data_IF_219990658586
#
_entry.id   IF_219990658586
#
_cell.length_a   1.000
_cell.length_b   1.000
_cell.length_c   1.000
_cell.angle_alpha   90.00
_cell.angle_beta   90.00
_cell.angle_gamma   90.00
#
_symmetry.space_group_name_H-M   'P 1'
#
loop_
_entity.id
_entity.type
_entity.pdbx_description
1 polymer ?
#
# COMPACT_ATOMS: atom_id res chain seq x y z
N UNK A 1 14.63 5.34 -0.43
CA UNK A 1 13.65 4.66 -0.97
C UNK A 1 13.13 3.44 -1.06
N UNK A 2 11.98 3.01 -0.60
CA UNK A 2 11.52 1.51 -0.40
C UNK A 2 10.58 1.60 -1.53
N UNK A 3 10.80 -0.28 -2.18
CA UNK A 3 9.73 -0.89 -2.88
C UNK A 3 9.44 -1.99 -2.60
N UNK A 4 8.24 -2.50 -2.41
CA UNK A 4 7.35 -3.46 -2.14
C UNK A 4 6.81 -4.12 -3.53
N UNK A 5 6.69 -5.36 -3.46
CA UNK A 5 6.02 -6.07 -4.57
C UNK A 5 5.31 -7.39 -4.03
N UNK A 6 4.43 -8.07 -4.56
CA UNK A 6 3.81 -9.07 -4.08
C UNK A 6 3.26 -9.62 -5.72
N UNK A 7 3.42 -11.24 -5.68
CA UNK A 7 3.34 -11.68 -7.28
C UNK A 7 2.38 -12.70 -6.28
N UNK A 8 1.70 -13.39 -7.33
CA UNK A 8 1.15 -14.54 -7.09
C UNK A 8 1.27 -15.78 -8.61
N UNK A 9 1.59 -16.88 -8.06
CA UNK A 9 2.16 -17.89 -9.11
C UNK A 9 1.79 -19.18 -8.63
N UNK A 10 1.09 -20.52 -9.36
CA UNK A 10 0.75 -21.34 -9.18
C UNK A 10 0.73 -21.52 -7.30
N UNK A 11 -0.29 -21.09 -7.13
CA UNK A 11 -0.53 -21.34 -5.81
C UNK A 11 0.01 -20.96 -4.79
N UNK A 12 1.07 -19.75 -4.86
CA UNK A 12 2.07 -19.62 -3.90
C UNK A 12 2.19 -17.57 -4.17
N UNK A 13 2.27 -17.11 -2.93
CA UNK A 13 2.48 -15.16 -3.11
C UNK A 13 4.06 -15.37 -2.86
N UNK A 14 4.99 -14.59 -3.32
CA UNK A 14 6.28 -13.90 -2.73
C UNK A 14 5.97 -12.30 -2.68
N UNK A 15 6.26 -12.23 -1.68
CA UNK A 15 6.33 -10.96 -1.17
C UNK A 15 8.01 -10.03 -1.14
N UNK A 16 8.16 -9.32 -1.66
CA UNK A 16 10.01 -8.60 -2.00
C UNK A 16 9.35 -7.56 -1.27
N UNK A 17 10.30 -6.79 -0.69
CA UNK A 17 10.79 -5.23 -0.18
C UNK A 17 12.36 -5.26 -0.63
N UNK A 18 12.62 -3.92 -1.15
CA UNK A 18 13.90 -3.35 -1.64
C UNK A 18 14.28 -2.33 -1.30
N UNK A 19 15.16 -2.17 -0.68
CA UNK A 19 15.80 -0.54 -0.16
C UNK A 19 16.44 -0.57 -1.77
N UNK A 20 16.21 0.75 -2.58
CA UNK A 20 16.92 0.80 -4.09
C UNK A 20 17.83 1.48 -3.19
N UNK A 21 18.05 2.47 -2.08
CA UNK A 21 19.23 3.75 -1.94
C UNK A 21 20.19 2.70 -1.25
N UNK A 22 20.02 1.31 -1.14
CA UNK A 22 20.97 0.45 -0.76
C UNK A 22 21.74 -0.60 -1.76
N UNK A 23 20.41 -1.23 -2.28
CA UNK A 23 20.44 -2.21 -2.97
C UNK A 23 20.10 -3.41 -2.18
N UNK A 24 19.64 -3.62 -0.99
CA UNK A 24 19.31 -4.38 -0.11
C UNK A 24 17.96 -4.91 -0.02
N UNK A 25 17.49 -6.32 -0.19
CA UNK A 25 16.76 -7.03 -0.04
C UNK A 25 16.12 -7.95 0.73
N UNK A 26 14.81 -8.22 0.73
CA UNK A 26 14.47 -9.37 1.41
C UNK A 26 13.15 -9.95 0.68
N UNK A 27 13.34 -11.02 0.46
CA UNK A 27 12.29 -12.47 0.09
C UNK A 27 11.67 -13.00 0.96
N UNK A 28 10.32 -13.22 0.64
CA UNK A 28 9.33 -14.62 1.37
C UNK A 28 8.09 -14.92 0.75
N UNK A 29 7.94 -16.16 0.46
CA UNK A 29 7.20 -17.01 0.28
C UNK A 29 6.13 -17.35 0.93
N UNK A 30 4.65 -17.30 0.54
CA UNK A 30 3.36 -17.90 1.51
C UNK A 30 2.65 -18.57 0.46
N UNK A 31 1.75 -19.67 1.24
CA UNK A 31 0.76 -19.93 0.43
C UNK A 31 -0.45 -19.66 1.40
N UNK A 32 -1.60 -18.81 0.77
CA UNK A 32 -2.50 -18.79 1.80
C UNK A 32 -4.19 -19.60 0.81
N UNK A 33 -3.99 -20.50 1.18
CA UNK A 33 -5.45 -21.15 0.92
C UNK A 33 -6.62 -20.51 0.98
N UNK A 34 -7.18 -20.24 -0.31
CA UNK A 34 -8.84 -19.20 -0.27
C UNK A 34 -8.74 -17.96 -0.27
N UNK A 35 -7.46 -16.65 -1.00
CA UNK A 35 -7.19 -16.08 -1.48
C UNK A 35 -8.07 -15.46 -2.36
N UNK A 36 -8.56 -14.39 -2.39
CA UNK A 36 -9.90 -14.20 -3.67
C UNK A 36 -8.57 -13.64 -4.62
N UNK A 37 -8.32 -12.95 -4.09
CA UNK A 37 -7.38 -11.77 -5.30
C UNK A 37 -8.39 -11.11 -6.28
N UNK A 38 -9.13 -10.04 -5.46
CA UNK A 38 -10.02 -9.57 -6.10
C UNK A 38 -9.72 -7.86 -6.37
N UNK A 39 -8.70 -7.38 -5.16
CA UNK A 39 -7.86 -6.34 -4.76
C UNK A 39 -6.38 -6.47 -5.53
N UNK A 40 -6.13 -4.74 -5.89
CA UNK A 40 -5.15 -4.83 -5.35
C UNK A 40 -4.49 -3.33 -4.18
N UNK A 41 -3.70 -3.29 -3.30
CA UNK A 41 -3.92 -2.14 -2.53
C UNK A 41 -2.55 -1.26 -1.96
N UNK A 42 -2.60 0.01 -1.80
CA UNK A 42 -1.43 1.03 -1.97
C UNK A 42 -1.84 1.21 -0.37
N UNK A 43 -1.57 1.07 0.64
CA UNK A 43 -2.31 1.43 2.32
C UNK A 43 -0.63 2.28 2.94
N UNK A 44 -1.35 3.23 3.29
CA UNK A 44 -0.47 3.99 5.24
C UNK A 44 -1.73 3.43 6.16
N UNK A 45 -1.46 2.80 6.85
CA UNK A 45 -2.38 2.23 7.97
C UNK A 45 -1.61 2.60 9.07
N UNK A 46 -2.63 2.12 10.31
CA UNK A 46 -2.12 2.22 11.58
C UNK A 46 -2.77 1.21 11.76
N UNK A 47 -1.60 -0.14 11.97
CA UNK A 47 -1.65 -1.47 12.13
C UNK A 47 -2.92 -1.45 13.29
N UNK A 48 -3.71 -2.60 13.68
CA UNK A 48 -4.12 -3.17 14.78
C UNK A 48 -3.68 -4.12 15.73
N UNK A 49 -3.57 -4.31 16.98
CA UNK A 49 -3.06 -5.28 17.71
C UNK A 49 -2.04 -5.72 18.27
N UNK A 50 -1.24 -6.01 19.35
CA UNK A 50 -0.57 -6.66 19.89
C UNK A 50 -0.62 -8.27 20.00
N UNK A 51 0.32 -9.05 20.41
CA UNK A 51 -0.66 -10.35 20.39
C UNK A 51 -1.69 -10.75 21.68
N UNK A 52 -1.97 -9.61 22.37
CA UNK A 52 -3.13 -9.58 23.23
C UNK A 52 -4.67 -9.63 23.12
N UNK A 53 -5.79 -10.39 23.01
CA UNK A 53 -6.92 -10.16 22.81
C UNK A 53 -8.02 -8.65 22.77
N UNK A 54 -7.15 -7.91 23.68
CA UNK A 54 -7.54 -6.47 23.53
C UNK A 54 -7.12 -5.24 23.19
N UNK A 55 -5.86 -5.08 22.14
CA UNK A 55 -5.32 -4.15 21.66
C UNK A 55 -6.14 -3.60 20.72
N UNK A 56 -6.39 -2.19 20.41
CA UNK A 56 -6.98 -1.54 19.88
C UNK A 56 -6.10 -1.40 18.83
N UNK A 57 -6.95 -0.73 17.92
CA UNK A 57 -5.75 -0.06 16.80
C UNK A 57 -4.74 0.89 17.04
N UNK A 58 -3.67 0.52 16.76
CA UNK A 58 -2.63 1.39 17.56
C UNK A 58 -2.53 2.80 16.63
N UNK A 59 -1.92 3.69 18.12
CA UNK A 59 -1.79 5.55 17.78
C UNK A 59 -1.06 5.23 15.85
N UNK A 60 -1.57 5.96 15.28
CA UNK A 60 -0.80 6.40 14.00
C UNK A 60 0.11 7.02 13.85
N UNK A 61 1.26 6.48 14.24
CA UNK A 61 2.89 6.86 14.50
C UNK A 61 3.23 8.57 13.17
N UNK A 62 3.78 9.56 13.76
CA UNK A 62 3.81 11.09 12.98
C UNK A 62 5.00 10.40 11.92
N UNK A 63 4.22 10.30 10.71
CA UNK A 63 5.36 10.73 9.32
C UNK A 63 4.62 12.06 8.68
N UNK A 64 4.35 13.00 9.29
CA UNK A 64 4.36 13.79 8.52
C UNK A 64 3.25 14.07 6.91
N UNK A 65 3.98 13.86 5.85
CA UNK A 65 3.50 12.86 4.71
C UNK A 65 4.20 12.17 4.03
N UNK A 66 3.89 11.33 3.36
CA UNK A 66 4.75 9.72 2.62
C UNK A 66 3.92 10.13 1.11
N UNK A 67 4.91 10.01 0.35
CA UNK A 67 4.36 9.91 -1.29
C UNK A 67 4.43 8.14 -1.36
N UNK A 68 3.68 7.96 -2.45
CA UNK A 68 3.50 6.34 -3.22
C UNK A 68 3.50 6.95 -4.53
N UNK A 69 4.15 6.10 -5.70
CA UNK A 69 4.02 5.61 -6.96
C UNK A 69 5.74 6.42 -6.76
N UNK A 70 5.60 6.83 -8.47
CA UNK A 70 7.06 7.18 -9.46
C UNK A 70 7.11 8.67 -9.18
N UNK A 71 6.03 9.24 -9.16
CA UNK A 71 6.25 11.06 -9.10
C UNK A 71 7.25 10.87 -7.04
N UNK A 72 7.10 10.39 -6.38
CA UNK A 72 8.11 10.70 -5.26
C UNK A 72 8.87 9.75 -4.90
N UNK A 73 8.81 8.76 -5.71
CA UNK A 73 10.18 7.88 -5.90
C UNK A 73 11.03 7.63 -6.98
N UNK A 74 10.98 8.35 -8.06
CA UNK A 74 12.05 8.40 -9.11
C UNK A 74 11.86 6.83 -9.90
N UNK A 75 10.48 5.68 -8.93
CA UNK A 75 11.15 4.17 -10.06
C UNK A 75 9.74 4.13 -10.33
N UNK A 76 10.31 3.41 -11.75
CA UNK A 76 9.33 2.67 -12.72
C UNK A 76 8.91 1.27 -11.75
N UNK A 77 7.29 1.69 -12.65
CA UNK A 77 6.76 -0.03 -12.18
C UNK A 77 6.01 0.13 -10.73
N UNK A 78 6.12 1.39 -10.18
CA UNK A 78 5.45 1.58 -8.88
C UNK A 78 3.94 2.42 -9.00
N UNK A 79 3.20 1.78 -7.77
CA UNK A 79 1.77 1.93 -8.22
C UNK A 79 1.32 0.77 -9.23
N UNK A 80 1.63 0.24 -9.87
CA UNK A 80 1.35 -0.91 -10.90
C UNK A 80 0.77 -2.22 -9.71
N UNK A 81 -0.03 -2.73 -10.81
CA UNK A 81 -0.69 -3.94 -11.11
C UNK A 81 -1.08 -4.77 -11.60
N UNK A 82 -1.46 -5.89 -11.84
CA UNK A 82 -2.17 -6.47 -13.17
C UNK A 82 -2.97 -7.71 -12.86
N UNK A 83 -4.37 -7.69 -13.48
CA UNK A 83 -5.38 -8.66 -13.74
C UNK A 83 -5.54 -9.10 -15.28
N UNK A 84 -6.15 -9.96 -15.43
CA UNK A 84 -6.69 -10.24 -16.81
C UNK A 84 -6.45 -9.15 -17.90
N UNK A 85 -6.84 -8.38 -17.66
CA UNK A 85 -7.03 -7.17 -19.02
C UNK A 85 -6.11 -6.06 -19.14
N UNK A 86 -5.80 -5.86 -17.70
CA UNK A 86 -5.04 -4.49 -17.20
C UNK A 86 -3.59 -4.64 -16.70
N UNK A 87 -2.50 -4.32 -17.10
CA UNK A 87 -1.18 -4.51 -16.39
C UNK A 87 -1.03 -2.95 -16.67
N UNK A 88 -0.92 -2.11 -15.45
CA UNK A 88 -0.06 -0.99 -15.82
C UNK A 88 -0.37 -0.38 -14.04
N UNK A 89 -0.34 1.39 -14.23
CA UNK A 89 -0.53 2.10 -13.02
C UNK A 89 -1.79 1.75 -12.31
N UNK A 90 -2.10 2.58 -11.22
CA UNK A 90 -3.42 2.33 -10.31
C UNK A 90 -4.38 3.23 -11.07
N UNK A 91 -4.15 4.31 -12.00
CA UNK A 91 -4.79 5.52 -12.99
C UNK A 91 -5.54 4.44 -14.09
N UNK A 92 -4.88 3.38 -14.43
CA UNK A 92 -5.07 2.39 -15.40
C UNK A 92 -6.55 1.50 -15.33
N UNK A 93 -7.15 1.30 -14.13
CA UNK A 93 -8.33 0.61 -13.48
C UNK A 93 -9.60 0.96 -14.15
N UNK A 94 -9.36 2.32 -14.78
CA UNK A 94 -10.80 3.52 -14.75
C UNK A 94 -11.47 3.63 -13.28
N UNK A 95 -11.72 4.93 -12.93
CA UNK A 95 -12.30 5.64 -12.08
C UNK A 95 -13.20 4.74 -11.09
N UNK A 96 -13.98 4.64 -11.55
CA UNK A 96 -15.10 3.56 -10.97
C UNK A 96 -14.27 2.17 -10.16
N UNK A 97 -13.34 1.77 -10.11
CA UNK A 97 -12.73 0.74 -9.62
C UNK A 97 -11.25 1.14 -8.71
N UNK A 98 -11.46 2.53 -8.14
CA UNK A 98 -10.32 2.99 -7.95
C UNK A 98 -11.35 3.51 -6.65
N UNK A 99 -10.78 2.75 -5.38
CA UNK A 99 -11.32 3.44 -3.82
C UNK A 99 -10.07 4.00 -3.11
N UNK A 100 -10.36 5.60 -2.90
CA UNK A 100 -9.49 6.29 -2.15
C UNK A 100 -10.08 6.35 -0.97
N UNK A 101 -9.06 5.64 0.26
CA UNK A 101 -9.37 5.18 1.58
C UNK A 101 -8.21 6.48 2.71
N UNK A 102 -9.20 7.14 3.54
CA UNK A 102 -8.24 7.33 4.88
C UNK A 102 -8.59 7.26 5.50
N UNK A 103 -7.43 7.40 6.64
CA UNK A 103 -7.58 6.72 7.87
C UNK A 103 -8.25 7.52 8.68
N UNK A 104 -9.37 7.22 9.36
CA UNK A 104 -10.26 7.87 10.13
C UNK A 104 -9.86 7.75 12.25
N UNK A 105 -10.13 8.90 12.78
CA UNK A 105 -9.53 8.34 14.09
C UNK A 105 -10.78 7.47 14.91
N UNK A 106 -10.06 7.10 15.82
CA UNK A 106 -10.89 6.01 16.79
C UNK A 106 -10.56 6.66 18.21
N UNK A 107 -11.42 6.07 19.11
CA UNK A 107 -10.62 6.37 20.51
C UNK A 107 -9.45 5.98 20.96
N UNK A 108 -8.70 4.66 20.23
CA UNK A 108 -7.62 3.85 20.94
C UNK A 108 -6.69 4.99 19.63
N UNK A 109 -6.70 5.02 18.42
CA UNK A 109 -5.81 5.77 17.58
C UNK A 109 -6.54 7.11 17.17
N UNK A 110 -6.31 8.36 17.84
CA UNK A 110 -7.52 9.47 17.67
C UNK A 110 -6.45 9.68 16.05
N UNK A 111 -5.52 9.80 15.62
CA UNK A 111 -4.74 10.43 14.68
C UNK A 111 -5.34 10.16 13.58
N UNK A 112 -5.40 10.92 12.60
CA UNK A 112 -5.73 10.60 11.02
C UNK A 112 -4.77 11.08 9.63
N UNK A 113 -5.09 10.50 8.86
CA UNK A 113 -4.67 10.16 7.31
C UNK A 113 -5.36 10.82 6.55
N UNK A 114 -4.96 11.98 5.59
CA UNK A 114 -5.71 11.96 4.24
C UNK A 114 -4.99 12.24 3.39
N UNK A 115 -5.64 11.09 2.57
CA UNK A 115 -4.46 10.49 0.76
C UNK A 115 -5.06 11.55 -0.17
N UNK A 116 -4.06 12.10 -1.02
CA UNK A 116 -4.44 12.91 -1.86
C UNK A 116 -5.05 12.09 -3.17
N UNK A 117 -5.89 12.57 -4.03
CA UNK A 117 -6.46 12.03 -5.42
C UNK A 117 -4.92 11.66 -6.19
N UNK A 118 -5.51 10.63 -7.16
CA UNK A 118 -3.77 10.20 -8.10
C UNK A 118 -3.19 11.62 -8.66
N UNK A 119 -2.32 11.45 -9.07
CA UNK A 119 -1.39 12.33 -10.12
C UNK A 119 -2.21 12.43 -11.36
N UNK A 120 -2.12 13.51 -12.11
CA UNK A 120 -2.16 13.40 -14.15
C UNK A 120 -2.44 12.45 -14.49
N UNK A 121 -1.09 11.72 -14.35
CA UNK A 121 -0.63 10.27 -15.03
C UNK A 121 -1.33 8.90 -14.47
N UNK A 122 -1.53 8.88 -12.91
CA UNK A 122 -2.53 7.95 -12.41
C UNK A 122 -1.16 6.89 -11.89
N UNK A 123 -0.33 7.67 -11.86
CA UNK A 123 1.33 6.66 -10.84
C UNK A 123 1.23 6.89 -9.94
N UNK A 124 0.49 7.95 -9.16
CA UNK A 124 0.97 8.23 -7.37
C UNK A 124 0.22 8.93 -6.77
N UNK A 125 0.16 8.72 -5.67
CA UNK A 125 -0.49 10.03 -4.53
C UNK A 125 0.53 9.90 -3.49
N UNK A 126 -0.12 10.96 -2.31
CA UNK A 126 0.12 11.22 -1.02
C UNK A 126 -0.77 10.87 0.05
N UNK A 127 0.11 10.47 1.38
CA UNK A 127 -0.97 10.23 2.27
C UNK A 127 -0.39 11.43 3.58
N UNK A 128 -1.05 12.75 4.22
CA UNK A 128 -0.89 13.29 4.99
C UNK A 128 -1.33 13.00 6.31
N UNK A 129 -0.12 12.72 7.89
CA UNK A 129 -0.75 12.35 8.87
C UNK A 129 -1.09 13.97 9.63
N UNK A 130 -2.42 13.68 10.51
CA UNK A 130 -2.38 14.76 11.26
C UNK A 130 -3.20 14.03 12.45
N UNK A 131 -2.44 15.01 13.94
CA UNK A 131 -2.72 14.63 15.23
C UNK A 131 -4.45 14.18 15.48
#
# INVERSE_FOLDING_TARGET
IISASVTYNAGEFTVTISNKSTGQSFSKNATVPGAARTSAEWIVEAPCCTKRPRDGILPLADFVMVGLGRDFSGQPGTNDAADSAINGPIGSFGAANIEQITKVGSSTSPQTSTCSALTPDGTSFSCVWAP
#
